data_IF_854505354465
#
_entry.id   IF_854505354465
#
_cell.length_a   1.000
_cell.length_b   1.000
_cell.length_c   1.000
_cell.angle_alpha   90.00
_cell.angle_beta   90.00
_cell.angle_gamma   90.00
#
_symmetry.space_group_name_H-M   'P 1'
#
loop_
_entity.id
_entity.type
_entity.pdbx_description
1 polymer ?
#
# COMPACT_ATOMS: atom_id res chain seq x y z
N UNK A 1 -2.75 10.15 10.47
CA UNK A 1 -4.16 9.45 10.31
C UNK A 1 -3.93 9.09 8.74
N UNK A 2 -5.14 8.13 8.68
CA UNK A 2 -5.17 6.90 7.20
C UNK A 2 -5.55 7.58 6.30
N UNK A 3 -4.40 8.00 5.10
CA UNK A 3 -4.33 8.44 3.61
C UNK A 3 -4.77 7.54 2.36
N UNK A 4 -5.34 8.05 1.61
CA UNK A 4 -5.76 7.21 0.73
C UNK A 4 -4.61 6.64 -0.45
N UNK A 5 -3.53 7.70 -0.43
CA UNK A 5 -2.45 7.82 -1.15
C UNK A 5 -1.41 8.00 -0.40
N UNK A 6 -0.25 7.45 -0.44
CA UNK A 6 1.19 8.23 -0.17
C UNK A 6 1.78 8.41 -0.72
N UNK A 7 1.95 9.73 -1.49
CA UNK A 7 3.11 10.29 -2.76
C UNK A 7 3.93 10.97 -2.10
N UNK A 8 5.15 11.24 -2.69
CA UNK A 8 6.68 11.43 -2.00
C UNK A 8 6.65 12.34 -3.64
N UNK A 9 7.24 13.36 -2.96
CA UNK A 9 7.91 14.64 -4.20
C UNK A 9 9.29 14.89 -3.59
N UNK A 10 9.95 15.00 -4.38
CA UNK A 10 11.38 15.16 -4.41
C UNK A 10 11.94 16.85 -3.41
N UNK A 11 12.85 16.43 -2.32
CA UNK A 11 12.90 18.34 -1.69
C UNK A 11 11.58 18.18 -0.72
N UNK A 12 10.68 17.69 -0.40
CA UNK A 12 10.04 17.23 0.99
C UNK A 12 9.88 16.33 1.43
N UNK A 13 9.96 17.25 2.77
CA UNK A 13 10.45 16.26 4.10
C UNK A 13 9.51 15.70 4.48
N UNK A 14 9.54 14.68 4.89
CA UNK A 14 8.12 13.99 5.53
C UNK A 14 7.70 14.15 6.81
N UNK A 15 6.15 14.15 7.09
CA UNK A 15 4.95 14.21 7.96
C UNK A 15 5.37 13.97 9.42
N UNK A 16 5.36 12.74 9.29
CA UNK A 16 6.00 11.81 10.48
C UNK A 16 7.22 11.13 10.57
N UNK A 17 7.84 10.47 11.90
CA UNK A 17 8.71 9.81 11.84
C UNK A 17 9.17 9.65 11.27
N UNK A 18 10.98 10.08 10.72
CA UNK A 18 12.27 9.46 10.05
C UNK A 18 12.13 8.14 9.85
N UNK A 19 12.06 7.37 8.87
CA UNK A 19 12.61 6.14 8.75
C UNK A 19 12.33 5.86 7.38
N UNK A 20 12.53 4.41 7.31
CA UNK A 20 12.29 3.92 5.70
C UNK A 20 10.47 3.86 5.42
N UNK A 21 9.91 4.16 6.72
CA UNK A 21 8.20 3.94 6.11
C UNK A 21 7.79 4.74 5.41
N UNK A 22 6.85 4.76 4.75
CA UNK A 22 6.54 5.72 3.45
C UNK A 22 4.70 6.41 3.75
N UNK A 23 4.55 6.18 5.69
CA UNK A 23 3.90 7.11 6.39
C UNK A 23 4.21 8.24 6.21
N UNK A 24 3.56 9.46 6.01
CA UNK A 24 3.37 10.68 5.89
C UNK A 24 4.45 11.41 4.76
N UNK A 25 4.20 10.75 3.82
CA UNK A 25 4.82 11.56 2.48
C UNK A 25 3.97 12.50 1.91
N UNK A 26 5.08 13.61 1.70
CA UNK A 26 4.58 14.87 1.06
C UNK A 26 4.75 15.06 -0.34
N UNK A 27 3.94 15.75 -1.14
CA UNK A 27 2.36 16.19 -0.73
C UNK A 27 1.48 15.66 0.18
N UNK A 28 1.74 14.10 -0.27
CA UNK A 28 0.65 13.26 -0.03
C UNK A 28 -0.21 13.77 0.65
N UNK A 29 0.46 14.21 2.38
CA UNK A 29 -0.48 14.00 3.82
C UNK A 29 -1.43 15.67 3.69
N UNK A 30 -0.80 16.42 2.82
CA UNK A 30 -1.66 17.44 2.58
C UNK A 30 -2.68 17.62 1.24
N UNK A 31 -2.88 16.77 0.66
CA UNK A 31 -3.82 16.67 -0.36
C UNK A 31 -5.34 16.72 0.39
N UNK A 32 -5.68 17.35 -0.01
CA UNK A 32 -7.76 17.95 0.19
C UNK A 32 -8.64 16.92 -0.91
N UNK A 33 -9.83 17.06 -0.38
CA UNK A 33 -10.61 16.20 -1.18
C UNK A 33 -11.16 17.20 -2.26
N UNK A 34 -11.52 16.83 -3.46
CA UNK A 34 -11.40 17.29 -4.85
C UNK A 34 -12.60 16.81 -4.72
N UNK A 35 -13.13 15.40 -4.90
CA UNK A 35 -14.39 15.07 -5.36
C UNK A 35 -14.26 13.29 -5.48
N UNK A 36 -15.55 13.03 -5.59
CA UNK A 36 -15.66 11.04 -5.70
C UNK A 36 -16.59 11.30 -7.10
N UNK A 37 -16.39 10.47 -8.08
CA UNK A 37 -17.43 9.66 -9.23
C UNK A 37 -17.27 8.25 -8.98
N UNK A 38 -18.52 7.82 -8.87
CA UNK A 38 -19.22 6.20 -8.73
C UNK A 38 -19.92 6.19 -9.49
N UNK A 39 -19.83 4.96 -10.34
CA UNK A 39 -20.14 5.00 -11.28
C UNK A 39 -20.36 3.04 -11.74
N UNK A 40 -20.81 2.90 -13.04
CA UNK A 40 -20.62 0.88 -13.22
C UNK A 40 -20.45 1.14 -14.45
N UNK A 41 -19.42 0.36 -14.26
CA UNK A 41 -19.02 -0.63 -15.90
C UNK A 41 -20.03 -1.81 -15.73
N UNK A 42 -19.05 -2.52 -17.12
CA UNK A 42 -19.13 -4.25 -17.58
C UNK A 42 -19.16 -4.99 -16.43
N UNK A 43 -17.84 -4.63 -15.76
CA UNK A 43 -17.34 -5.73 -14.29
C UNK A 43 -17.68 -5.10 -13.41
N UNK A 44 -18.09 -4.42 -13.11
CA UNK A 44 -18.61 -3.34 -11.72
C UNK A 44 -18.98 -2.33 -11.20
N UNK A 45 -18.44 -1.78 -9.64
CA UNK A 45 -18.68 -0.71 -9.59
C UNK A 45 -17.44 -0.18 -9.15
N UNK A 46 -17.18 1.30 -9.90
CA UNK A 46 -15.82 2.00 -10.56
C UNK A 46 -16.18 3.16 -9.30
N UNK A 47 -15.05 3.35 -8.06
CA UNK A 47 -14.67 4.65 -7.67
C UNK A 47 -13.45 5.71 -8.00
N UNK A 48 -14.01 6.52 -8.29
CA UNK A 48 -12.91 8.04 -8.82
C UNK A 48 -12.68 8.82 -7.61
N UNK A 49 -11.79 8.88 -6.60
CA UNK A 49 -11.49 9.94 -6.03
C UNK A 49 -10.20 10.56 -5.99
N UNK A 50 -10.96 12.22 -6.23
CA UNK A 50 -10.20 12.81 -7.12
C UNK A 50 -10.05 13.89 -5.59
N UNK A 51 -8.07 14.01 -5.25
CA UNK A 51 -7.57 14.63 -4.18
C UNK A 51 -6.43 15.73 -4.81
N UNK A 52 -6.58 16.99 -4.17
CA UNK A 52 -5.59 18.19 -4.47
C UNK A 52 -4.88 18.76 -3.54
N UNK A 53 -3.78 19.58 -4.17
CA UNK A 53 -2.90 20.44 -3.51
C UNK A 53 -2.04 21.68 -4.81
N UNK A 54 -1.48 22.67 -4.31
CA UNK A 54 -0.81 23.63 -5.00
C UNK A 54 -0.24 22.97 -6.35
N UNK A 55 -1.00 22.63 -7.69
CA UNK A 55 0.11 22.37 -8.88
C UNK A 55 0.08 21.18 -9.02
N UNK A 56 -0.96 20.31 -8.28
CA UNK A 56 -1.02 18.84 -8.33
C UNK A 56 -2.35 18.18 -8.30
N UNK A 57 -2.67 17.35 -9.07
CA UNK A 57 -4.04 16.40 -8.65
C UNK A 57 -3.99 14.86 -8.89
N UNK A 58 -4.05 14.43 -7.93
CA UNK A 58 -4.05 12.69 -7.65
C UNK A 58 -5.78 11.78 -7.69
N UNK A 59 -5.91 11.14 -8.39
CA UNK A 59 -7.42 10.16 -8.51
C UNK A 59 -6.54 8.86 -8.04
N UNK A 60 -7.59 8.76 -7.41
CA UNK A 60 -7.38 6.82 -6.95
C UNK A 60 -8.36 6.45 -7.24
N UNK A 61 -8.14 5.56 -8.12
CA UNK A 61 -9.32 4.30 -8.66
C UNK A 61 -9.15 3.20 -8.00
N UNK A 62 -10.37 3.04 -7.75
CA UNK A 62 -10.99 1.50 -7.37
C UNK A 62 -12.21 0.57 -8.35
N UNK A 63 -11.58 -0.27 -8.87
CA UNK A 63 -12.68 -0.93 -9.43
C UNK A 63 -12.86 -2.29 -8.66
N UNK A 64 -14.55 -2.34 -8.41
CA UNK A 64 -14.85 -3.45 -7.42
C UNK A 64 -15.87 -4.58 -8.54
N UNK A 65 -15.23 -5.87 -8.67
CA UNK A 65 -16.03 -6.76 -9.47
C UNK A 65 -17.12 -7.29 -8.88
N UNK A 66 -18.23 -8.07 -9.55
CA UNK A 66 -19.38 -8.45 -9.22
C UNK A 66 -19.19 -9.77 -8.63
N UNK A 67 -19.92 -10.44 -7.75
CA UNK A 67 -19.60 -11.63 -7.52
C UNK A 67 -18.33 -11.89 -6.41
N UNK A 68 -17.33 -10.85 -6.87
CA UNK A 68 -15.57 -11.52 -6.57
C UNK A 68 -15.59 -10.55 -4.85
N UNK A 69 -14.85 -10.78 -4.43
CA UNK A 69 -13.89 -10.30 -3.03
C UNK A 69 -12.93 -9.55 -3.33
N UNK A 70 -12.86 -8.89 -4.68
CA UNK A 70 -11.93 -7.69 -4.90
C UNK A 70 -12.22 -7.21 -5.79
N UNK A 71 -10.46 -6.03 -5.60
CA UNK A 71 -11.10 -4.19 -5.40
C UNK A 71 -9.25 -5.08 -6.50
N UNK A 72 -9.02 -3.97 -7.56
CA UNK A 72 -8.65 -3.57 -8.62
C UNK A 72 -8.03 -2.01 -8.31
N UNK A 73 -6.62 -1.29 -7.73
CA UNK A 73 -6.27 -0.45 -7.38
C UNK A 73 -5.47 0.14 -7.95
N UNK A 74 -5.69 1.23 -8.82
CA UNK A 74 -4.66 2.31 -9.00
C UNK A 74 -4.53 3.98 -8.76
N UNK A 75 -3.80 4.36 -9.22
CA UNK A 75 -3.16 6.07 -8.71
C UNK A 75 -2.86 6.83 -9.93
N UNK A 76 -3.68 7.91 -10.46
CA UNK A 76 -2.65 8.71 -11.46
C UNK A 76 -2.77 9.81 -10.74
N UNK A 77 -1.53 10.71 -11.36
CA UNK A 77 -1.06 11.87 -10.75
C UNK A 77 -0.81 12.85 -11.90
N UNK A 78 -1.35 14.42 -11.78
CA UNK A 78 -1.55 14.77 -12.82
C UNK A 78 -0.83 16.13 -12.54
N UNK A 79 0.45 16.55 -12.81
CA UNK A 79 0.82 18.43 -12.86
C UNK A 79 0.37 19.41 -13.53
N UNK A 80 -1.00 19.64 -12.54
CA UNK A 80 -1.81 20.77 -13.17
C UNK A 80 -1.13 21.99 -12.50
N UNK A 81 0.73 22.55 -12.44
CA UNK A 81 0.72 23.47 -12.23
C UNK A 81 1.96 23.83 -13.08
N UNK A 82 2.63 24.62 -13.09
CA UNK A 82 3.88 25.29 -14.68
C UNK A 82 4.88 24.72 -14.58
N UNK A 83 5.79 24.41 -13.17
CA UNK A 83 7.09 23.99 -13.07
C UNK A 83 6.77 22.15 -13.04
N UNK A 84 8.38 22.21 -13.07
CA UNK A 84 8.61 20.23 -13.28
C UNK A 84 8.33 19.73 -12.10
N UNK A 85 8.13 18.40 -11.71
CA UNK A 85 7.80 18.06 -10.22
C UNK A 85 8.41 16.74 -10.35
N UNK A 86 9.33 16.21 -9.44
CA UNK A 86 10.02 14.59 -9.34
C UNK A 86 8.97 14.09 -8.22
N UNK A 87 8.55 12.99 -8.98
CA UNK A 87 7.92 12.05 -7.88
C UNK A 87 8.86 10.77 -7.79
N UNK A 88 9.35 10.53 -6.29
CA UNK A 88 10.15 9.53 -5.67
C UNK A 88 9.19 8.27 -5.18
N UNK A 89 8.07 8.71 -4.91
CA UNK A 89 6.73 7.69 -4.52
C UNK A 89 5.48 7.65 -4.47
N UNK A 90 4.66 7.21 -5.09
CA UNK A 90 3.56 6.64 -5.28
C UNK A 90 3.02 5.20 -5.27
N UNK A 91 1.62 5.08 -4.22
CA UNK A 91 1.39 4.64 -3.73
C UNK A 91 -0.15 4.08 -5.04
N UNK A 92 -0.10 3.02 -5.45
CA UNK A 92 -1.58 2.16 -6.20
C UNK A 92 -2.59 1.80 -5.23
N UNK A 93 -2.03 1.43 -4.42
CA UNK A 93 -3.49 1.11 -2.94
C UNK A 93 -2.78 1.41 -1.45
N UNK A 94 -3.64 1.76 -0.70
CA UNK A 94 -2.92 1.60 0.84
C UNK A 94 -4.19 1.12 1.74
N UNK A 95 -3.48 0.43 2.93
CA UNK A 95 -4.95 0.01 3.55
C UNK A 95 -4.20 0.15 4.70
N UNK A 96 -5.20 0.36 6.05
CA UNK A 96 -4.43 0.60 7.12
C UNK A 96 -5.91 0.37 8.21
N UNK A 97 -5.54 -0.68 9.35
CA UNK A 97 -6.26 -1.17 10.20
C UNK A 97 -6.88 -2.53 9.95
N UNK A 98 -5.54 -2.98 8.93
CA UNK A 98 -5.75 -4.72 8.46
C UNK A 98 -5.34 -5.18 10.52
N UNK A 99 -5.50 -5.10 11.46
CA UNK A 99 -4.80 -5.64 12.72
C UNK A 99 -6.73 -5.29 13.63
N UNK A 100 -7.03 -4.44 13.04
CA UNK A 100 -8.10 -4.22 13.91
C UNK A 100 -9.26 -5.40 14.31
N UNK A 101 -9.55 -6.21 13.47
CA UNK A 101 -10.44 -7.48 13.55
C UNK A 101 -9.79 -7.85 14.96
N UNK A 102 -10.77 -8.45 15.66
CA UNK A 102 -9.99 -9.43 17.16
C UNK A 102 -9.46 -8.90 18.10
N UNK A 103 -9.37 -9.31 19.28
CA UNK A 103 -9.35 -8.71 20.68
C UNK A 103 -7.27 -9.09 20.76
N UNK A 104 -6.85 -9.81 20.08
CA UNK A 104 -5.35 -10.08 20.76
C UNK A 104 -4.53 -9.13 19.89
N UNK A 105 -3.30 -8.99 20.35
CA UNK A 105 -2.29 -7.78 20.05
C UNK A 105 -1.92 -8.20 18.56
N UNK A 106 -1.46 -7.28 17.62
CA UNK A 106 -1.29 -7.14 16.09
C UNK A 106 0.02 -8.20 15.69
N UNK A 107 1.03 -8.07 16.28
CA UNK A 107 2.19 -9.12 16.61
C UNK A 107 1.62 -10.38 16.88
N UNK A 108 1.00 -10.81 17.61
CA UNK A 108 0.27 -12.15 18.04
C UNK A 108 -0.12 -13.03 17.00
N UNK A 109 -1.71 -12.12 16.50
CA UNK A 109 -2.40 -12.60 15.34
C UNK A 109 -2.35 -12.44 13.87
N UNK A 110 -1.11 -11.28 13.59
CA UNK A 110 -1.44 -11.10 12.59
C UNK A 110 0.33 -12.16 11.56
N UNK A 111 0.09 -12.70 10.22
CA UNK A 111 0.91 -13.23 9.93
C UNK A 111 1.38 -13.03 8.04
N UNK A 112 2.64 -12.69 8.04
CA UNK A 112 2.43 -11.93 6.57
C UNK A 112 2.99 -13.57 5.78
N UNK A 113 2.73 -13.48 4.31
CA UNK A 113 3.03 -14.35 3.33
C UNK A 113 3.93 -13.54 2.56
N UNK A 114 5.52 -13.69 2.25
CA UNK A 114 6.43 -13.59 1.22
C UNK A 114 6.69 -14.36 0.02
N UNK A 115 6.33 -14.53 -1.05
CA UNK A 115 6.46 -15.22 -2.30
C UNK A 115 7.97 -14.85 -2.61
N UNK A 116 8.91 -15.44 -2.17
CA UNK A 116 10.41 -15.60 -2.42
C UNK A 116 10.34 -16.63 -4.34
N UNK A 117 11.38 -15.33 -4.95
CA UNK A 117 11.41 -16.26 -6.37
C UNK A 117 13.16 -16.29 -6.58
N UNK A 118 13.94 -17.38 -6.81
CA UNK A 118 15.41 -17.35 -7.53
C UNK A 118 15.00 -18.31 -8.47
N UNK A 119 16.32 -18.14 -9.58
CA UNK A 119 16.35 -19.18 -10.40
C UNK A 119 16.47 -20.85 -10.34
N UNK A 120 15.48 -21.30 -10.26
CA UNK A 120 15.33 -22.82 -10.36
C UNK A 120 14.86 -23.12 -9.04
N UNK A 121 14.63 -21.88 -8.02
CA UNK A 121 13.38 -22.08 -6.85
C UNK A 121 12.27 -20.65 -6.80
N UNK A 122 11.10 -21.40 -7.20
CA UNK A 122 10.60 -20.12 -7.96
C UNK A 122 9.36 -20.31 -7.02
N UNK A 123 8.61 -18.96 -6.62
CA UNK A 123 7.38 -19.03 -6.26
C UNK A 123 7.11 -19.84 -4.73
N UNK A 124 8.27 -19.63 -3.72
CA UNK A 124 8.07 -19.95 -2.74
C UNK A 124 7.35 -19.07 -1.47
N UNK A 125 6.82 -19.92 -1.34
CA UNK A 125 5.42 -18.86 0.02
C UNK A 125 6.43 -19.26 1.03
N UNK A 126 6.77 -18.53 1.83
CA UNK A 126 6.96 -18.68 3.42
C UNK A 126 6.06 -17.57 4.43
N UNK A 127 5.72 -18.31 5.49
CA UNK A 127 4.50 -17.65 6.59
C UNK A 127 5.50 -17.09 7.48
N UNK A 128 5.88 -15.54 7.87
CA UNK A 128 6.26 -15.83 8.90
C UNK A 128 5.50 -14.68 9.95
N UNK A 129 5.25 -14.71 11.64
CA UNK A 129 4.89 -13.65 12.20
C UNK A 129 6.13 -12.20 11.68
N UNK A 130 5.48 -11.13 12.32
CA UNK A 130 5.72 -9.63 12.15
C UNK A 130 7.03 -9.51 13.27
N UNK A 131 6.81 -10.08 14.56
CA UNK A 131 8.18 -10.01 15.00
C UNK A 131 9.50 -10.69 14.75
N UNK A 132 9.39 -11.77 13.50
CA UNK A 132 10.43 -12.92 13.00
C UNK A 132 11.09 -11.92 11.73
N UNK A 133 10.45 -10.97 11.04
CA UNK A 133 11.13 -9.66 10.50
C UNK A 133 11.07 -8.62 11.25
N UNK A 134 11.56 -8.48 12.56
CA UNK A 134 11.31 -7.54 13.48
C UNK A 134 10.27 -6.24 13.09
N UNK A 135 9.41 -6.69 13.41
CA UNK A 135 8.08 -5.47 13.19
C UNK A 135 7.56 -6.10 14.85
N UNK A 136 8.51 -5.57 15.95
CA UNK A 136 8.26 -5.52 17.32
C UNK A 136 7.31 -4.26 17.83
N UNK A 137 6.20 -5.17 18.99
CA UNK A 137 5.62 -3.64 19.77
C UNK A 137 6.81 -3.10 20.19
N UNK A 138 6.97 -1.99 20.11
CA UNK A 138 7.41 -0.79 21.29
C UNK A 138 6.42 0.13 21.59
N UNK A 139 6.55 -0.37 22.92
CA UNK A 139 5.42 0.53 24.27
C UNK A 139 3.71 0.55 24.17
N UNK A 140 3.81 1.76 23.74
CA UNK A 140 2.40 2.39 23.40
C UNK A 140 2.51 2.96 21.76
N UNK A 141 3.75 2.38 21.12
CA UNK A 141 3.74 2.54 19.70
C UNK A 141 3.77 1.65 18.46
N UNK A 142 3.72 1.92 17.16
CA UNK A 142 4.04 0.59 16.19
C UNK A 142 5.44 1.06 16.36
N UNK A 143 5.76 -0.48 15.72
CA UNK A 143 7.59 -0.35 15.08
C UNK A 143 7.91 0.81 14.22
N UNK A 144 8.85 1.13 14.33
CA UNK A 144 9.28 2.55 13.66
C UNK A 144 10.15 1.34 12.43
N UNK A 145 10.21 0.32 12.31
CA UNK A 145 10.68 -0.64 11.12
C UNK A 145 9.14 -0.93 10.39
N UNK A 146 10.06 -1.50 8.75
CA UNK A 146 9.38 -1.56 7.52
C UNK A 146 9.61 -3.16 7.52
N UNK A 147 8.08 -4.17 7.01
CA UNK A 147 8.67 -5.46 6.25
C UNK A 147 8.17 -4.78 4.76
N UNK A 148 9.45 -4.93 4.16
CA UNK A 148 9.08 -4.78 2.42
C UNK A 148 9.80 -5.81 1.40
N UNK A 149 8.88 -6.00 0.51
CA UNK A 149 9.55 -6.73 -0.90
C UNK A 149 9.29 -5.63 -2.22
N UNK A 150 10.43 -6.15 -3.24
CA UNK A 150 10.36 -5.39 -3.92
C UNK A 150 11.59 -6.05 -4.48
N UNK A 151 11.61 -5.79 -5.99
CA UNK A 151 12.64 -6.07 -7.16
C UNK A 151 13.74 -4.83 -7.69
N UNK A 152 14.82 -5.01 -7.68
CA UNK A 152 15.67 -4.09 -8.41
C UNK A 152 15.95 -4.53 -9.24
N UNK A 153 15.79 -3.94 -10.31
CA UNK A 153 16.81 -4.52 -11.79
C UNK A 153 15.52 -4.46 -13.11
N UNK A 154 15.82 -5.50 -13.73
CA UNK A 154 15.12 -5.04 -14.74
C UNK A 154 14.42 -6.34 -15.15
N UNK A 155 14.13 -7.34 -13.92
CA UNK A 155 13.08 -8.27 -13.68
C UNK A 155 12.50 -8.37 -12.54
N UNK A 156 10.88 -7.87 -13.13
CA UNK A 156 9.67 -7.56 -11.80
C UNK A 156 9.34 -8.85 -10.67
N UNK A 157 10.15 -9.70 -11.35
CA UNK A 157 10.39 -11.41 -10.34
C UNK A 157 11.54 -11.85 -9.72
N UNK A 158 12.26 -11.07 -9.64
CA UNK A 158 14.08 -11.21 -9.14
C UNK A 158 14.25 -11.82 -8.00
N UNK A 159 13.69 -11.54 -6.74
CA UNK A 159 13.63 -11.90 -5.70
C UNK A 159 12.39 -12.05 -4.80
N UNK A 160 11.40 -11.34 -5.62
CA UNK A 160 10.20 -11.30 -4.80
C UNK A 160 9.31 -11.63 -6.06
N UNK A 161 8.35 -12.94 -5.99
CA UNK A 161 6.76 -12.18 -6.72
C UNK A 161 6.05 -10.87 -6.63
N UNK A 162 5.39 -10.45 -7.12
CA UNK A 162 5.14 -8.82 -7.15
C UNK A 162 3.17 -9.46 -6.48
N UNK A 163 3.69 -10.24 -5.12
CA UNK A 163 2.36 -10.71 -4.58
C UNK A 163 2.60 -10.41 -3.33
N UNK A 164 1.87 -10.91 -2.15
CA UNK A 164 1.76 -10.77 -0.67
C UNK A 164 0.29 -11.19 0.08
N UNK A 165 0.47 -11.71 0.93
CA UNK A 165 -0.47 -12.33 1.96
C UNK A 165 -0.26 -11.60 3.25
N UNK A 166 -1.68 -11.25 4.08
CA UNK A 166 -1.69 -10.51 5.12
C UNK A 166 -2.71 -11.37 5.72
N UNK A 167 -2.89 -12.48 6.68
CA UNK A 167 -3.52 -12.90 7.47
C UNK A 167 -4.10 -12.30 8.76
N UNK A 168 -5.04 -12.46 9.12
CA UNK A 168 -5.45 -12.17 10.50
C UNK A 168 -5.74 -13.56 11.23
N UNK A 169 -4.67 -14.50 12.00
CA UNK A 169 -5.25 -15.92 12.58
C UNK A 169 -6.39 -15.95 13.35
N UNK A 170 -6.82 -14.99 13.71
CA UNK A 170 -7.70 -14.66 15.52
C UNK A 170 -8.99 -15.02 14.37
N UNK A 171 -9.63 -13.59 13.60
CA UNK A 171 -10.72 -13.73 12.77
C UNK A 171 -10.57 -14.91 11.61
N UNK A 172 -9.42 -15.38 11.08
CA UNK A 172 -9.57 -15.85 9.58
C UNK A 172 -9.60 -15.55 8.21
N UNK A 173 -9.46 -13.70 8.71
CA UNK A 173 -9.49 -12.73 7.42
C UNK A 173 -8.02 -12.83 6.36
N UNK A 174 -7.99 -12.45 5.23
CA UNK A 174 -6.68 -12.86 4.74
C UNK A 174 -7.11 -11.77 3.69
N UNK A 175 -5.84 -11.08 3.29
CA UNK A 175 -6.01 -9.94 2.33
C UNK A 175 -4.73 -10.83 1.82
N UNK A 176 -4.97 -10.96 0.56
CA UNK A 176 -4.26 -11.11 -0.29
C UNK A 176 -4.42 -10.08 -1.77
N UNK A 177 -3.32 -9.79 -2.22
CA UNK A 177 -2.63 -8.43 -3.34
C UNK A 177 -1.57 -9.39 -4.21
N UNK A 178 -1.48 -8.49 -5.45
CA UNK A 178 -0.72 -8.57 -6.92
C UNK A 178 -0.33 -7.12 -7.18
N UNK A 179 1.10 -7.04 -7.17
CA UNK A 179 0.86 -5.35 -8.48
C UNK A 179 0.91 -6.22 -9.52
N UNK A 180 0.13 -5.76 -10.74
CA UNK A 180 0.04 -5.86 -12.10
C UNK A 180 1.13 -4.75 -12.89
N UNK A 181 2.21 -4.92 -13.67
CA UNK A 181 3.27 -4.25 -14.60
C UNK A 181 2.14 -4.01 -15.96
#
# INVERSE_FOLDING_TARGET
>A
GCKLVELQESGFDNADHHGMKHTGSMPGAILTFGGITDTRNETGRKLEIRQKTAGLEVTSHLQFYDGLKVIRAWTEVANTGKTHRELEYVTSFAFYGASFAGEQPWDRKMRIRLAHNSWYDEARWQRCTLPELGLNPIDMMASTKRITAGNTGTWSTGEYLPMGCLENTETADTYLWQIEN
#
